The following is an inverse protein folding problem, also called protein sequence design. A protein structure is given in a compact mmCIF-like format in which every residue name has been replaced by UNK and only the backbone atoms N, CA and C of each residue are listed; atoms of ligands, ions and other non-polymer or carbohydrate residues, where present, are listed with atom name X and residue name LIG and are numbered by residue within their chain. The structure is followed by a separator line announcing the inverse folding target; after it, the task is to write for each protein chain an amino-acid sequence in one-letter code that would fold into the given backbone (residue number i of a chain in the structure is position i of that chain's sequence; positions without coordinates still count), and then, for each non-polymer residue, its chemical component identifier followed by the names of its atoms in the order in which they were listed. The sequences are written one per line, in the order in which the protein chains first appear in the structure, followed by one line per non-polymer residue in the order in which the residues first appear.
data_IF_572859022129
#
_entry.id   IF_572859022129
#
_cell.length_a   1.000
_cell.length_b   1.000
_cell.length_c   1.000
_cell.angle_alpha   90.00
_cell.angle_beta   90.00
_cell.angle_gamma   90.00
#
_symmetry.space_group_name_H-M   'P 1'
#
loop_
_entity.id
_entity.type
_entity.pdbx_description
1 polymer ?
#
# COMPACT_ATOMS: atom_id res chain seq x y z
N UNK A 1 -15.58 0.83 -1.20
CA UNK A 1 -14.67 -0.15 -1.17
C UNK A 1 -14.96 -1.16 -0.25
N UNK A 2 -14.74 -2.64 -1.20
CA UNK A 2 -14.72 -3.80 -0.50
C UNK A 2 -13.75 -4.50 0.47
N UNK A 3 -14.66 -4.47 1.87
CA UNK A 3 -13.33 -4.42 2.41
C UNK A 3 -12.51 -6.09 2.70
N UNK A 4 -12.37 -7.04 1.71
CA UNK A 4 -11.71 -7.79 1.88
C UNK A 4 -10.77 -8.07 0.88
N UNK A 5 -9.70 -7.67 0.58
CA UNK A 5 -8.64 -7.71 -0.24
C UNK A 5 -7.67 -8.76 0.59
N UNK A 6 -7.15 -9.18 -0.02
CA UNK A 6 -6.09 -9.81 0.76
C UNK A 6 -4.68 -9.53 0.79
N UNK A 7 -5.20 -8.43 0.07
CA UNK A 7 -3.40 -7.93 -0.01
C UNK A 7 -3.16 -6.48 1.12
N UNK A 8 -4.40 -5.94 1.13
CA UNK A 8 -4.79 -4.42 1.83
C UNK A 8 -5.54 -4.74 3.09
N UNK A 9 -5.56 -4.39 4.47
CA UNK A 9 -5.92 -4.07 5.44
C UNK A 9 -6.38 -2.89 5.94
N UNK A 10 -7.77 -2.17 5.94
CA UNK A 10 -7.90 -1.17 6.35
C UNK A 10 -8.44 -1.51 7.99
N UNK A 11 -8.04 -0.26 8.94
CA UNK A 11 -8.35 -0.40 10.36
C UNK A 11 -9.60 -0.74 10.18
N UNK A 12 -10.35 -1.64 10.79
CA UNK A 12 -12.31 -1.79 11.47
C UNK A 12 -12.50 -0.52 12.59
N UNK A 13 -11.44 -0.09 13.03
CA UNK A 13 -11.96 1.24 13.92
C UNK A 13 -12.05 2.61 12.88
N UNK A 14 -11.09 2.79 12.16
CA UNK A 14 -11.10 3.97 10.63
C UNK A 14 -12.43 3.90 10.01
N UNK A 15 -13.35 2.87 9.64
CA UNK A 15 -14.43 2.88 9.59
C UNK A 15 -15.31 3.66 10.34
N UNK A 16 -15.30 3.43 11.50
CA UNK A 16 -16.59 3.59 12.90
C UNK A 16 -15.97 5.42 13.35
N UNK A 17 -14.70 5.47 12.83
CA UNK A 17 -14.26 6.80 14.18
C UNK A 17 -13.58 7.69 13.70
N UNK A 18 -13.22 7.57 12.06
CA UNK A 18 -12.42 8.84 11.01
C UNK A 18 -11.14 8.54 11.88
N UNK A 19 -10.32 7.99 12.92
CA UNK A 19 -9.17 8.38 13.06
C UNK A 19 -8.34 7.64 12.14
N UNK A 20 -7.18 9.03 11.72
CA UNK A 20 -5.92 8.74 10.89
C UNK A 20 -5.65 7.94 11.66
N UNK A 21 -5.02 6.71 10.72
CA UNK A 21 -3.64 5.97 11.63
C UNK A 21 -2.20 7.14 11.31
N UNK A 22 -1.46 6.76 12.30
CA UNK A 22 -0.09 7.91 12.33
C UNK A 22 0.98 6.84 11.90
N UNK A 23 0.96 5.82 10.86
CA UNK A 23 2.20 5.09 10.59
C UNK A 23 0.65 4.12 9.31
N UNK A 24 1.70 3.90 8.39
CA UNK A 24 1.30 2.99 6.99
C UNK A 24 2.65 1.56 7.47
N UNK A 25 1.76 0.45 7.55
CA UNK A 25 2.41 -0.64 7.55
C UNK A 25 3.19 -1.29 6.16
N UNK A 26 4.14 -1.34 5.56
CA UNK A 26 4.50 -2.47 4.20
C UNK A 26 5.10 -3.64 4.73
N UNK A 27 4.48 -4.42 4.52
CA UNK A 27 5.03 -5.93 4.15
C UNK A 27 5.73 -6.20 2.82
N UNK A 28 6.85 -6.20 3.40
CA UNK A 28 7.89 -6.96 1.84
C UNK A 28 8.03 -8.23 2.02
N UNK A 29 8.05 -8.93 3.27
CA UNK A 29 7.71 -10.64 3.14
C UNK A 29 6.87 -10.62 4.89
N UNK A 30 7.17 -12.21 4.28
CA UNK A 30 6.86 -12.61 5.79
C UNK A 30 7.13 -12.55 7.32
N UNK A 31 8.75 -12.52 7.04
CA UNK A 31 9.48 -11.37 8.47
C UNK A 31 10.35 -10.26 8.25
N UNK A 32 9.80 -9.28 7.43
CA UNK A 32 10.28 -8.41 7.57
C UNK A 32 8.82 -7.21 7.04
N UNK A 33 9.06 -6.29 7.62
CA UNK A 33 8.15 -5.18 7.41
C UNK A 33 8.70 -3.72 7.72
N UNK A 34 8.10 -2.71 7.03
CA UNK A 34 8.55 -1.38 7.50
C UNK A 34 7.15 -0.63 8.39
N UNK A 35 7.68 0.69 8.77
CA UNK A 35 6.67 1.38 9.49
C UNK A 35 6.94 2.88 9.32
N UNK A 36 6.23 3.26 8.11
CA UNK A 36 6.60 4.69 7.63
C UNK A 36 5.21 5.67 7.92
N UNK A 37 6.08 6.68 9.07
CA UNK A 37 4.89 7.66 9.87
C UNK A 37 4.03 8.71 7.98
N UNK A 38 2.51 8.37 8.64
CA UNK A 38 1.84 8.65 7.62
C UNK A 38 2.18 10.39 6.87
N UNK A 39 2.63 11.44 8.28
CA UNK A 39 3.04 12.79 8.69
C UNK A 39 4.14 13.01 8.03
N UNK A 40 5.74 12.07 7.62
CA UNK A 40 6.16 12.65 6.41
C UNK A 40 6.14 11.37 5.52
N UNK A 41 4.64 11.52 4.59
CA UNK A 41 4.66 11.51 3.30
C UNK A 41 4.84 12.97 2.41
N UNK A 42 5.64 12.45 1.50
CA UNK A 42 6.09 13.65 1.07
C UNK A 42 4.67 13.91 -0.62
N UNK A 43 5.00 12.26 -1.31
CA UNK A 43 4.33 12.33 -2.22
C UNK A 43 3.77 10.38 -2.10
N UNK A 44 2.15 10.97 -2.73
CA UNK A 44 1.89 9.18 -3.48
C UNK A 44 1.53 9.43 -5.04
N UNK A 45 1.79 8.86 -5.79
CA UNK A 45 1.62 8.92 -7.26
C UNK A 45 1.64 7.91 -7.54
N UNK A 46 0.15 7.86 -8.46
CA UNK A 46 -0.46 6.35 -8.86
C UNK A 46 -0.48 6.63 -10.23
N UNK A 47 0.22 5.51 -11.11
CA UNK A 47 0.06 5.79 -12.51
C UNK A 47 -0.21 4.17 -13.09
N UNK A 48 -1.17 4.15 -14.50
CA UNK A 48 -1.70 2.86 -14.78
C UNK A 48 -0.95 2.88 -16.03
N UNK A 49 -0.66 1.80 -16.60
CA UNK A 49 -0.14 1.47 -17.31
C UNK A 49 -0.12 -0.03 -18.44
N UNK A 50 -0.64 -0.45 -19.36
CA UNK A 50 -0.93 -1.59 -20.02
C UNK A 50 -1.59 -2.56 -19.29
N UNK A 51 -2.36 -2.37 -18.35
CA UNK A 51 -2.86 -2.89 -17.02
C UNK A 51 -2.22 -3.36 -15.95
N UNK A 52 -0.83 -2.48 -16.05
CA UNK A 52 -0.16 -3.15 -14.52
C UNK A 52 -0.38 -0.67 -13.88
N UNK A 53 -0.76 -1.10 -12.77
CA UNK A 53 -0.51 -0.42 -11.75
C UNK A 53 0.55 -0.07 -11.37
N UNK A 54 0.88 0.97 -10.68
CA UNK A 54 1.87 1.71 -10.00
C UNK A 54 1.73 2.36 -8.75
N UNK A 55 2.08 2.24 -7.47
CA UNK A 55 1.60 3.26 -6.72
C UNK A 55 3.22 3.74 -6.18
N UNK A 56 3.74 4.47 -6.42
CA UNK A 56 4.69 5.12 -5.66
C UNK A 56 5.18 6.21 -4.57
N UNK A 57 4.69 6.15 -3.29
CA UNK A 57 4.93 6.71 -2.12
C UNK A 57 6.94 7.12 -1.67
N UNK A 58 6.74 8.61 -1.75
CA UNK A 58 8.25 9.36 -1.40
C UNK A 58 8.01 9.39 0.03
N UNK A 59 8.98 9.34 0.98
CA UNK A 59 8.94 9.94 2.22
C UNK A 59 10.69 10.23 2.08
N UNK A 60 11.00 11.28 3.25
CA UNK A 60 12.25 11.99 3.09
C UNK A 60 13.53 11.20 2.72
N UNK A 61 13.56 9.81 2.85
CA UNK A 61 14.60 8.55 3.29
C UNK A 61 14.89 7.92 2.45
N UNK A 62 13.24 7.86 1.83
CA UNK A 62 12.67 5.95 1.36
C UNK A 62 12.05 6.30 0.25
N UNK A 63 11.80 5.75 -0.55
CA UNK A 63 10.80 5.17 -1.78
C UNK A 63 10.11 3.91 -1.75
N UNK A 64 8.98 3.65 -1.60
CA UNK A 64 7.94 2.74 -1.60
C UNK A 64 7.43 2.33 -2.75
N UNK A 65 7.88 1.39 -3.56
CA UNK A 65 6.97 1.17 -4.97
C UNK A 65 6.48 0.15 -4.81
N UNK A 66 4.94 0.12 -4.88
CA UNK A 66 4.05 -1.24 -5.43
C UNK A 66 3.18 -0.90 -6.51
N UNK A 67 3.78 -2.49 -7.37
CA UNK A 67 3.40 -2.72 -8.79
C UNK A 67 2.08 -4.02 -8.72
N UNK A 68 0.91 -3.69 -9.51
CA UNK A 68 -0.36 -4.80 -9.14
C UNK A 68 -1.29 -4.59 -10.31
N UNK A 69 -2.32 -4.97 -9.78
CA UNK A 69 -3.42 -4.67 -10.86
C UNK A 69 -4.62 -4.23 -9.49
N UNK A 70 -5.78 -3.03 -10.99
CA UNK A 70 -6.52 -2.36 -9.49
C UNK A 70 -6.44 -1.54 -8.75
N UNK A 71 -5.09 -1.05 -8.52
CA UNK A 71 -4.76 -0.12 -7.35
C UNK A 71 -5.20 1.43 -6.99
N UNK A 72 -5.61 1.79 -8.15
CA UNK A 72 -6.81 3.02 -8.09
C UNK A 72 -7.22 3.37 -6.72
N UNK A 73 -8.02 2.28 -6.67
CA UNK A 73 -8.70 2.64 -4.77
C UNK A 73 -8.41 2.52 -3.94
N UNK A 74 -6.87 2.08 -4.24
CA UNK A 74 -5.96 2.27 -3.00
C UNK A 74 -5.17 3.29 -2.91
N UNK A 75 -4.95 4.11 -3.87
CA UNK A 75 -4.01 5.20 -3.86
C UNK A 75 -5.01 6.29 -3.57
N UNK A 76 -6.43 6.19 -3.76
CA UNK A 76 -7.23 7.06 -3.22
C UNK A 76 -7.42 6.84 -1.76
N UNK A 77 -7.14 5.79 -1.41
CA UNK A 77 -7.37 5.59 0.14
C UNK A 77 -6.47 6.23 1.11
N UNK A 78 -4.96 6.13 0.57
CA UNK A 78 -3.86 6.96 1.11
C UNK A 78 -3.94 8.56 1.37
N UNK A 79 -5.20 8.88 0.60
CA UNK A 79 -5.14 10.60 0.81
C UNK A 79 -5.87 10.47 2.27
N UNK A 80 -7.01 9.85 2.87
CA UNK A 80 -7.69 9.32 3.81
C UNK A 80 -6.88 8.83 5.09
N UNK A 81 -5.13 8.23 4.70
CA UNK A 81 -5.06 7.78 6.03
C UNK A 81 -5.68 6.47 6.80
N UNK A 82 -6.65 5.77 5.96
CA UNK A 82 -7.17 4.83 6.50
C UNK A 82 -6.56 3.28 5.87
N UNK A 83 -5.49 3.26 5.45
CA UNK A 83 -4.56 2.10 5.13
C UNK A 83 -3.71 1.61 6.40
N UNK A 84 -4.09 0.64 6.83
CA UNK A 84 -3.27 0.05 8.07
C UNK A 84 -1.97 -0.94 7.98
N UNK A 85 -2.40 -1.32 6.71
CA UNK A 85 -1.30 -1.85 6.27
C UNK A 85 -1.40 -2.19 4.36
N UNK A 86 -0.11 -2.45 3.85
CA UNK A 86 -0.10 -3.05 2.40
C UNK A 86 1.04 -4.51 2.60
N UNK A 87 0.52 -5.49 2.15
CA UNK A 87 0.79 -6.90 2.09
C UNK A 87 0.94 -7.64 0.53
N UNK A 88 2.02 -7.75 -0.29
CA UNK A 88 2.48 -8.42 -1.17
C UNK A 88 1.64 -10.67 -0.98
N UNK A 89 0.57 -9.95 -2.06
CA UNK A 89 0.05 -11.66 -1.92
C UNK A 89 1.16 -12.54 -2.04
N UNK A 90 1.08 -13.69 -1.81
CA UNK A 90 2.25 -14.59 -1.66
C UNK A 90 1.64 -15.36 -3.04
N UNK A 91 2.57 -16.00 -3.69
CA UNK A 91 2.60 -16.24 -5.14
C UNK A 91 1.18 -17.58 -4.72
N UNK A 92 1.03 -18.50 -3.12
CA UNK A 92 0.56 -19.53 -3.36
C UNK A 92 -1.04 -19.27 -3.12
N UNK A 93 -1.64 -18.17 -3.40
CA UNK A 93 -3.03 -16.95 -3.23
C UNK A 93 -3.32 -15.96 -4.32
N UNK A 94 -1.78 -16.29 -5.62
CA UNK A 94 -2.47 -15.56 -6.50
C UNK A 94 -3.42 -16.15 -7.41
N UNK A 95 -3.97 -17.67 -7.42
CA UNK A 95 -5.32 -18.12 -8.35
C UNK A 95 -6.61 -17.67 -7.59
N UNK A 96 -6.45 -16.72 -6.18
CA UNK A 96 -7.71 -16.35 -5.60
C UNK A 96 -7.81 -15.23 -6.45
N UNK A 97 -8.89 -15.03 -7.27
CA UNK A 97 -9.34 -14.04 -7.82
C UNK A 97 -9.82 -13.24 -6.75
N UNK A 98 -9.70 -12.44 -5.77
CA UNK A 98 -9.66 -10.84 -5.01
C UNK A 98 -10.17 -10.19 -5.97
N UNK A 99 -12.12 -9.81 -5.69
CA UNK A 99 -12.43 -9.07 -6.35
C UNK A 99 -12.20 -7.18 -5.66
N UNK A 100 -10.77 -7.18 -5.54
CA UNK A 100 -10.45 -6.26 -5.15
C UNK A 100 -8.60 -6.24 -5.64
N UNK A 101 -7.97 -4.57 -6.24
CA UNK A 101 -6.56 -5.08 -6.01
C UNK A 101 -5.69 -6.05 -5.92
N UNK A 102 -4.55 -6.15 -6.63
CA UNK A 102 -3.79 -7.38 -6.30
C UNK A 102 -2.26 -6.91 -6.93
N UNK A 103 -1.20 -7.02 -5.65
CA UNK A 103 -0.21 -6.35 -5.31
C UNK A 103 0.53 -7.74 -5.69
N UNK A 104 1.75 -7.65 -6.71
CA UNK A 104 2.06 -8.33 -6.96
C UNK A 104 4.41 -7.85 -6.97
N UNK A 105 4.24 -6.51 -6.66
CA UNK A 105 5.56 -6.79 -5.95
C UNK A 105 5.64 -5.51 -4.96
N UNK A 106 6.17 -4.87 -4.10
CA UNK A 106 6.51 -4.15 -3.07
C UNK A 106 8.29 -3.71 -2.89
N UNK A 107 8.80 -3.08 -3.32
CA UNK A 107 10.00 -2.47 -3.19
C UNK A 107 10.19 -1.13 -2.59
N UNK A 108 11.05 -1.40 -1.19
CA UNK A 108 11.47 -0.15 -0.21
C UNK A 108 13.03 -0.15 -0.60
N UNK A 109 13.65 1.39 -1.44
CA UNK A 109 14.49 1.82 -1.58
C UNK A 109 15.11 2.90 -0.22
N UNK A 110 16.22 2.84 -0.10
CA UNK A 110 16.76 4.02 0.74
C UNK A 110 17.27 5.36 -0.29
N UNK A 111 16.68 6.41 -0.02
CA UNK A 111 17.17 7.64 -0.95
C UNK A 111 18.26 8.17 -0.13
N UNK A 112 19.34 8.25 -0.70
CA UNK A 112 20.78 9.16 0.15
C UNK A 112 20.25 10.63 -0.28
N UNK A 113 19.96 11.60 0.84
CA UNK A 113 19.81 12.65 0.64
C UNK A 113 21.56 13.75 0.27
N UNK A 114 21.97 13.95 -0.69
CA UNK A 114 23.14 14.25 -0.45
C UNK A 114 23.16 15.69 -0.13
#
# INVERSE_FOLDING_TARGET
MKPNSTSFKLSPSSYKGNLPMDHLRVEVSASCFYLFPYHHMDLAKFESIKDRDTITISFLNHRVRICGTHLRDWAIALQTRTVEAILSVPERYAAVESAGGAIETIEVETIKVE
#
